data_IF_470349205823
#
_entry.id   IF_470349205823
#
_cell.length_a   1.000
_cell.length_b   1.000
_cell.length_c   1.000
_cell.angle_alpha   90.00
_cell.angle_beta   90.00
_cell.angle_gamma   90.00
#
_symmetry.space_group_name_H-M   'P 1'
#
loop_
_entity.id
_entity.type
_entity.pdbx_description
1 polymer ?
#
# COMPACT_ATOMS: atom_id res chain seq x y z
N UNK A 1 24.88 25.18 -10.79
CA UNK A 1 24.74 24.92 -9.44
C UNK A 1 23.73 25.00 -8.90
N UNK A 2 22.30 24.79 -9.49
CA UNK A 2 21.12 24.97 -9.21
C UNK A 2 20.13 23.31 -8.58
N UNK A 3 20.51 23.63 -7.26
CA UNK A 3 19.88 22.34 -6.80
C UNK A 3 18.64 21.38 -7.46
N UNK A 4 19.24 20.03 -7.87
CA UNK A 4 18.14 19.82 -8.42
C UNK A 4 17.25 18.53 -7.49
N UNK A 5 17.02 19.26 -6.36
CA UNK A 5 16.01 18.55 -5.67
C UNK A 5 14.66 19.07 -4.71
N UNK A 6 14.12 20.38 -5.68
CA UNK A 6 12.70 20.01 -5.36
C UNK A 6 11.64 19.57 -5.85
N UNK A 7 11.91 17.59 -5.58
CA UNK A 7 10.88 17.25 -5.66
C UNK A 7 9.69 17.78 -4.51
N UNK A 8 9.21 18.68 -4.55
CA UNK A 8 8.45 19.28 -3.65
C UNK A 8 6.46 18.78 -4.07
N UNK A 9 6.34 17.29 -4.25
CA UNK A 9 5.61 16.70 -4.50
C UNK A 9 4.72 16.04 -3.72
N UNK A 10 3.25 16.63 -3.04
CA UNK A 10 2.52 15.99 -2.17
C UNK A 10 1.88 14.67 -3.41
N UNK A 11 2.60 13.68 -2.76
CA UNK A 11 1.97 12.16 -3.17
C UNK A 11 0.83 11.96 -2.93
N UNK A 12 -0.38 11.93 -3.52
CA UNK A 12 -1.57 11.40 -3.58
C UNK A 12 -1.23 10.00 -4.09
N UNK A 13 -1.77 9.06 -2.82
CA UNK A 13 -1.44 7.97 -2.73
C UNK A 13 -2.91 7.27 -2.61
N UNK A 14 -2.76 6.19 -4.29
CA UNK A 14 -4.11 5.46 -3.85
C UNK A 14 -4.01 4.23 -3.39
N UNK A 15 -4.55 3.34 -2.47
CA UNK A 15 -4.54 2.96 -1.85
C UNK A 15 -5.87 1.98 -1.77
N UNK A 16 -5.70 0.90 -2.81
CA UNK A 16 -6.93 -0.08 -2.45
C UNK A 16 -6.56 -1.17 -1.59
N UNK A 17 -7.91 -1.27 -1.03
CA UNK A 17 -7.46 -2.24 -0.07
C UNK A 17 -8.63 -4.15 -0.80
N UNK A 18 -8.36 -4.93 -0.73
CA UNK A 18 -8.73 -6.15 -1.04
C UNK A 18 -8.89 -7.11 -0.34
N UNK A 19 -9.90 -6.66 0.86
CA UNK A 19 -10.80 -7.69 1.81
C UNK A 19 -10.87 -9.29 1.50
N UNK A 20 -10.59 -9.49 0.19
CA UNK A 20 -11.48 -10.98 0.10
C UNK A 20 -10.06 -11.72 -0.53
N UNK A 21 -9.33 -12.57 0.24
CA UNK A 21 -8.35 -13.49 0.41
C UNK A 21 -8.80 -14.21 -1.67
N UNK A 22 -10.04 -14.34 -1.89
CA UNK A 22 -9.99 -14.85 -2.80
C UNK A 22 -10.47 -13.95 -4.35
N UNK A 23 -10.45 -12.73 -4.30
CA UNK A 23 -10.70 -11.74 -5.14
C UNK A 23 -9.47 -11.21 -6.17
N UNK A 24 -7.98 -11.98 -5.80
CA UNK A 24 -7.22 -11.43 -6.87
C UNK A 24 -7.51 -11.53 -8.88
N UNK A 25 -8.04 -12.37 -9.21
CA UNK A 25 -8.50 -12.50 -10.14
C UNK A 25 -9.56 -11.49 -10.67
N UNK A 26 -10.49 -10.80 -9.77
CA UNK A 26 -11.87 -10.08 -10.11
C UNK A 26 -11.26 -8.58 -10.57
N UNK A 27 -10.17 -8.16 -10.26
CA UNK A 27 -10.41 -6.34 -10.51
C UNK A 27 -10.26 -6.01 -11.82
N UNK A 28 -11.31 -6.97 -12.74
CA UNK A 28 -11.70 -6.37 -13.90
C UNK A 28 -13.33 -5.89 -13.97
N UNK A 29 -14.14 -6.60 -12.86
CA UNK A 29 -15.61 -6.86 -12.41
C UNK A 29 -16.10 -5.99 -11.52
N UNK A 30 -15.12 -5.91 -10.25
CA UNK A 30 -15.87 -5.00 -9.24
C UNK A 30 -15.70 -3.88 -8.58
N UNK A 31 -16.07 -2.98 -8.22
CA UNK A 31 -15.92 -2.18 -7.72
C UNK A 31 -15.14 -2.22 -6.72
N UNK A 32 -13.57 -1.45 -6.10
CA UNK A 32 -13.00 -2.26 -5.51
C UNK A 32 -13.70 -1.15 -4.20
N UNK A 33 -14.45 -2.21 -3.09
CA UNK A 33 -15.50 -1.56 -2.54
C UNK A 33 -14.76 -0.94 -1.20
N UNK A 34 -13.24 -0.79 -0.52
CA UNK A 34 -12.56 -0.59 0.15
C UNK A 34 -11.44 0.49 -0.57
N UNK A 35 -11.79 1.31 -1.71
CA UNK A 35 -10.79 1.97 -1.99
C UNK A 35 -10.10 3.10 -0.77
N UNK A 36 -8.99 3.77 -0.82
CA UNK A 36 -8.49 4.70 0.48
C UNK A 36 -7.87 5.44 0.16
N UNK A 37 -8.08 6.91 -0.24
CA UNK A 37 -6.69 7.88 -0.85
C UNK A 37 -6.37 8.39 0.63
N UNK A 38 -5.00 8.45 0.65
CA UNK A 38 -4.19 8.81 1.22
C UNK A 38 -3.39 10.08 1.30
N UNK A 39 -3.17 10.87 1.54
CA UNK A 39 -2.27 11.94 0.83
C UNK A 39 -1.10 11.78 2.34
N UNK A 40 0.20 11.37 1.79
CA UNK A 40 1.25 10.75 2.05
C UNK A 40 2.81 11.52 1.73
N UNK A 41 3.23 11.60 2.95
CA UNK A 41 4.83 11.73 2.07
C UNK A 41 6.04 10.63 1.77
N UNK A 42 6.73 10.31 0.86
CA UNK A 42 7.73 8.98 0.56
C UNK A 42 8.80 8.36 1.70
N UNK A 43 8.55 9.53 2.84
CA UNK A 43 9.10 8.57 3.90
C UNK A 43 7.87 8.00 5.05
N UNK A 44 6.79 8.30 4.85
CA UNK A 44 6.14 7.52 5.29
C UNK A 44 6.17 5.79 5.43
N UNK A 45 6.15 5.20 6.64
CA UNK A 45 6.17 3.74 6.81
C UNK A 45 5.53 2.74 6.24
N UNK A 46 5.92 1.77 6.09
CA UNK A 46 4.40 1.05 5.98
C UNK A 46 3.73 0.33 6.96
N UNK A 47 4.47 0.68 8.04
CA UNK A 47 3.60 1.03 9.51
C UNK A 47 2.34 1.89 9.71
N UNK A 48 2.58 3.07 9.13
CA UNK A 48 2.11 4.23 9.14
C UNK A 48 0.52 3.81 8.08
N UNK A 49 1.12 3.09 6.94
CA UNK A 49 0.26 3.02 5.81
C UNK A 49 -0.58 1.56 6.53
N UNK A 50 -0.40 0.73 7.32
CA UNK A 50 -1.51 -0.23 7.94
C UNK A 50 -1.98 0.55 9.26
N UNK A 51 -1.58 0.96 9.74
CA UNK A 51 -2.44 1.79 10.67
C UNK A 51 -3.36 2.33 10.36
N UNK A 52 -3.40 3.23 9.25
CA UNK A 52 -4.14 4.35 8.47
C UNK A 52 -5.60 2.95 7.85
N UNK A 53 -5.12 1.88 7.24
CA UNK A 53 -5.69 1.06 6.98
C UNK A 53 -6.89 0.51 8.24
N UNK A 54 -6.42 0.12 9.42
CA UNK A 54 -6.68 -0.72 10.39
C UNK A 54 -8.07 0.25 10.77
N UNK A 55 -6.99 1.50 10.54
CA UNK A 55 -8.39 2.98 11.24
C UNK A 55 -10.27 2.66 10.19
N UNK A 56 -9.46 2.13 9.18
CA UNK A 56 -10.70 2.61 7.67
C UNK A 56 -11.45 1.54 7.96
N UNK A 57 -10.71 0.38 8.23
CA UNK A 57 -11.14 -0.80 8.20
C UNK A 57 -10.85 -1.98 9.15
N UNK A 58 -12.66 -2.08 10.04
CA UNK A 58 -12.22 -3.05 11.38
C UNK A 58 -11.58 -4.28 11.08
N UNK A 59 -12.30 -5.03 9.63
CA UNK A 59 -11.54 -6.44 9.26
C UNK A 59 -10.02 -6.58 9.43
N UNK A 60 -8.81 -5.18 9.44
CA UNK A 60 -7.61 -5.35 9.14
C UNK A 60 -7.25 -5.16 10.71
N UNK A 61 -8.02 -4.40 11.68
CA UNK A 61 -7.76 -4.49 12.90
C UNK A 61 -7.91 -5.98 13.54
N UNK A 62 -7.84 -7.13 13.28
CA UNK A 62 -8.33 -7.92 13.57
C UNK A 62 -7.21 -8.87 14.18
N UNK A 63 -7.06 -9.27 15.53
CA UNK A 63 -5.82 -10.17 16.30
C UNK A 63 -5.67 -11.49 15.36
N UNK A 64 -4.10 -11.17 15.05
CA UNK A 64 -3.50 -12.31 14.01
C UNK A 64 -3.33 -12.14 12.64
N UNK A 65 -3.92 -11.44 12.43
CA UNK A 65 -4.26 -11.09 10.38
C UNK A 65 -2.70 -10.04 10.58
N UNK A 66 -1.90 -10.67 8.67
CA UNK A 66 -1.05 -10.13 8.37
C UNK A 66 -1.60 -9.24 7.69
N UNK A 67 -1.15 -7.83 7.04
CA UNK A 67 -1.21 -6.88 5.79
C UNK A 67 -0.29 -7.18 4.67
N UNK A 68 -0.59 -7.34 3.96
CA UNK A 68 0.52 -8.02 2.98
C UNK A 68 0.15 -6.68 1.91
N UNK A 69 1.33 -6.16 1.53
CA UNK A 69 1.49 -4.58 0.96
C UNK A 69 2.46 -4.78 -0.42
N UNK A 70 1.67 -4.51 -1.11
CA UNK A 70 2.10 -4.36 -3.27
C UNK A 70 1.91 -3.25 -3.32
N UNK A 71 3.21 -2.90 -4.19
CA UNK A 71 2.68 -1.95 -5.14
C UNK A 71 2.38 -2.49 -6.48
N UNK A 72 1.43 -1.70 -6.90
CA UNK A 72 1.10 -1.99 -8.65
C UNK A 72 1.43 -0.70 -9.35
N UNK A 73 1.99 -1.06 -10.03
CA UNK A 73 2.97 -0.52 -11.06
C UNK A 73 2.27 -0.55 -12.84
N UNK A 74 2.04 0.75 -12.96
CA UNK A 74 1.60 0.42 -14.70
C UNK A 74 2.61 0.67 -15.49
N UNK A 75 3.33 -0.25 -16.34
CA UNK A 75 4.39 -0.52 -17.25
C UNK A 75 3.88 0.51 -18.59
N UNK A 76 4.49 1.04 -19.18
CA UNK A 76 4.69 1.29 -20.57
C UNK A 76 3.70 0.63 -21.68
N UNK A 77 3.51 -0.82 -21.76
CA UNK A 77 3.07 -2.01 -22.04
C UNK A 77 1.73 -2.05 -21.70
N UNK A 78 0.89 -1.07 -20.77
CA UNK A 78 -0.38 -0.89 -20.33
C UNK A 78 -0.30 -2.30 -19.49
N UNK A 79 0.57 -2.53 -18.91
CA UNK A 79 0.42 -3.83 -17.80
C UNK A 79 0.48 -3.34 -16.52
N UNK A 80 -0.68 -4.08 -15.40
CA UNK A 80 -0.24 -3.93 -13.69
C UNK A 80 1.22 -4.52 -13.70
N UNK A 81 2.31 -4.30 -13.16
CA UNK A 81 3.00 -4.37 -12.81
C UNK A 81 2.78 -4.34 -11.12
N UNK A 82 3.09 -5.88 -10.16
CA UNK A 82 2.55 -6.15 -9.17
C UNK A 82 3.57 -6.58 -8.54
N UNK A 83 4.12 -5.83 -7.31
CA UNK A 83 5.36 -5.67 -6.95
C UNK A 83 5.12 -5.91 -5.23
N UNK A 84 5.65 -7.08 -4.29
CA UNK A 84 5.24 -7.56 -3.08
C UNK A 84 6.54 -6.52 -2.82
N UNK A 85 5.94 -5.89 -2.01
CA UNK A 85 7.27 -4.78 -1.02
C UNK A 85 7.44 -5.27 0.64
N UNK A 86 5.92 -6.03 1.33
CA UNK A 86 6.61 -6.85 2.55
C UNK A 86 5.36 -6.77 3.11
N UNK A 87 5.19 -7.66 4.52
CA UNK A 87 4.03 -7.42 5.25
C UNK A 87 4.17 -6.55 6.68
N UNK A 88 2.79 -6.26 7.14
CA UNK A 88 2.94 -5.57 8.45
C UNK A 88 2.14 -6.44 9.16
N UNK A 89 1.98 -6.81 10.89
CA UNK A 89 1.46 -7.73 10.96
C UNK A 89 0.09 -6.52 11.86
N UNK A 90 -1.07 -7.19 12.00
CA UNK A 90 -1.99 -6.12 12.93
C UNK A 90 -1.98 -6.00 13.44
N UNK A 91 -1.01 -6.94 14.79
CA UNK A 91 -1.00 -7.18 15.77
C UNK A 91 0.68 -6.10 15.83
N UNK A 92 0.46 -4.98 17.04
CA UNK A 92 1.80 -4.38 17.25
C UNK A 92 3.15 -5.05 17.77
N UNK A 93 2.75 -6.37 17.26
CA UNK A 93 4.28 -7.21 16.90
C UNK A 93 5.06 -6.56 16.08
N UNK A 94 6.40 -5.92 16.43
CA UNK A 94 7.56 -5.72 15.25
C UNK A 94 7.60 -6.81 14.21
N UNK A 95 7.53 -6.12 13.05
CA UNK A 95 7.83 -7.12 11.70
C UNK A 95 9.36 -6.45 11.49
N UNK A 96 9.86 -6.89 10.49
CA UNK A 96 11.12 -6.20 9.67
C UNK A 96 10.43 -5.54 9.08
N UNK A 97 9.93 -5.73 8.66
CA UNK A 97 9.52 -4.82 7.32
C UNK A 97 8.24 -3.31 7.55
N UNK A 98 8.25 -3.41 8.85
CA UNK A 98 7.39 -2.20 9.91
C UNK A 98 8.32 -0.65 9.38
N UNK A 99 9.69 -0.55 9.45
CA UNK A 99 10.20 0.49 9.32
C UNK A 99 10.54 0.76 7.42
N UNK A 100 10.29 0.06 6.78
CA UNK A 100 10.55 0.03 5.35
C UNK A 100 9.56 1.49 5.20
N UNK A 101 10.16 2.73 4.38
CA UNK A 101 9.82 3.38 3.71
C UNK A 101 9.08 3.75 2.35
N UNK A 102 8.56 4.22 1.76
CA UNK A 102 7.51 3.92 0.59
C UNK A 102 8.45 4.65 -0.70
N UNK A 103 9.52 5.35 -0.19
CA UNK A 103 10.92 5.65 -0.53
C UNK A 103 11.80 5.02 -1.15
N UNK A 104 12.23 3.71 0.00
CA UNK A 104 12.98 2.46 -0.18
C UNK A 104 11.73 1.37 -0.51
N UNK A 105 10.94 1.43 -1.34
CA UNK A 105 10.42 0.68 -1.93
C UNK A 105 10.13 1.06 -3.35
N UNK A 106 10.39 2.12 -3.88
CA UNK A 106 10.99 2.32 -4.88
C UNK A 106 8.99 2.92 -5.48
N UNK A 107 8.10 3.46 -4.75
CA UNK A 107 7.18 4.19 -4.77
C UNK A 107 7.05 5.31 -5.45
N UNK A 108 6.63 5.56 -6.67
CA UNK A 108 6.29 6.89 -7.50
C UNK A 108 5.00 7.07 -7.11
N UNK A 109 4.70 8.64 -7.65
CA UNK A 109 3.57 9.64 -7.67
C UNK A 109 2.90 8.49 -8.63
N UNK A 110 1.28 8.43 -8.20
CA UNK A 110 0.54 7.68 -9.79
C UNK A 110 0.56 6.05 -9.67
N UNK A 111 1.22 5.20 -8.83
CA UNK A 111 1.26 3.60 -8.36
C UNK A 111 -0.04 3.40 -7.48
N UNK A 112 -0.10 2.53 -7.09
CA UNK A 112 -1.52 2.08 -6.63
C UNK A 112 -0.88 1.22 -5.29
N UNK A 113 -1.17 1.30 -4.32
CA UNK A 113 -1.06 -0.17 -3.29
C UNK A 113 -2.17 -0.69 -2.74
N UNK A 114 -1.62 -1.99 -3.41
CA UNK A 114 -2.91 -3.26 -3.32
C UNK A 114 -2.59 -3.85 -1.55
N UNK A 115 -3.57 -3.80 -0.38
CA UNK A 115 -3.66 -4.42 0.42
C UNK A 115 -3.98 -5.84 0.48
N UNK A 116 -3.23 -6.69 1.24
CA UNK A 116 -4.35 -8.18 0.97
C UNK A 116 -4.28 -8.94 2.57
N UNK A 117 -5.79 -8.85 3.12
CA UNK A 117 -5.16 -9.45 4.64
C UNK A 117 -5.24 -11.41 4.41
N UNK A 118 -4.17 -11.70 5.00
CA UNK A 118 -3.97 -12.64 5.26
C UNK A 118 -4.10 -12.75 6.82
N UNK A 119 -4.43 -14.41 6.91
CA UNK A 119 -4.75 -14.96 8.13
C UNK A 119 -3.45 -15.78 8.55
#
# INVERSE_FOLDING_TARGET
MLDEEFFSTDCNIFVSLCCRTEAFEALDEKPIANELHIYTWPDATLREIADLVQDSNADAQKPNKRLSICVVSETRDGRALMRKVGFVNSSHRRCADDSKTLASVRFHPGDLLDIALME
#
